data_IF_297010248690
#
_entry.id   IF_297010248690
#
_cell.length_a   1.000
_cell.length_b   1.000
_cell.length_c   1.000
_cell.angle_alpha   90.00
_cell.angle_beta   90.00
_cell.angle_gamma   90.00
#
_symmetry.space_group_name_H-M   'P 1'
#
loop_
_entity.id
_entity.type
_entity.pdbx_description
1 polymer ?
#
# COMPACT_ATOMS: atom_id res chain seq x y z
N UNK A 1 23.10 7.48 11.36
CA UNK A 1 22.66 8.31 12.99
C UNK A 1 21.16 7.82 12.09
N UNK A 2 19.66 8.00 12.83
CA UNK A 2 18.57 7.74 12.35
C UNK A 2 17.70 9.01 11.42
N UNK A 3 17.05 9.56 11.06
CA UNK A 3 16.18 10.57 10.78
C UNK A 3 15.61 11.94 11.37
N UNK A 4 15.41 11.12 12.53
CA UNK A 4 14.97 11.86 13.61
C UNK A 4 16.50 12.91 14.10
N UNK A 5 17.55 11.90 14.66
CA UNK A 5 18.67 12.71 15.21
C UNK A 5 19.21 14.01 14.07
N UNK A 6 18.84 13.62 12.86
CA UNK A 6 19.68 14.79 11.45
C UNK A 6 18.46 15.76 11.23
N UNK A 7 16.89 15.72 11.95
CA UNK A 7 15.92 16.98 11.97
C UNK A 7 15.73 17.23 12.87
N UNK A 8 16.21 17.07 14.21
CA UNK A 8 16.84 17.28 15.47
C UNK A 8 18.45 18.40 15.29
N UNK A 9 19.37 17.82 14.46
CA UNK A 9 20.30 18.45 14.33
C UNK A 9 20.36 19.97 13.57
N UNK A 10 19.62 19.65 12.45
CA UNK A 10 19.39 20.92 11.49
C UNK A 10 18.24 21.54 12.19
N UNK A 11 17.60 21.58 12.89
CA UNK A 11 16.71 22.22 13.73
C UNK A 11 17.41 23.18 14.82
N UNK A 12 18.00 22.91 15.39
CA UNK A 12 19.09 23.18 16.50
C UNK A 12 19.93 24.12 15.89
N UNK A 13 20.46 23.67 14.43
CA UNK A 13 21.79 24.48 14.20
C UNK A 13 20.73 25.21 13.29
N UNK A 14 19.75 25.25 13.19
CA UNK A 14 19.01 26.44 12.15
C UNK A 14 18.37 27.55 12.99
N UNK A 15 18.36 27.45 14.57
CA UNK A 15 17.67 27.93 15.75
C UNK A 15 18.72 29.06 15.90
N UNK A 16 20.47 28.73 15.92
CA UNK A 16 21.89 28.95 17.08
C UNK A 16 22.24 29.88 15.87
N UNK A 17 21.84 29.73 14.13
CA UNK A 17 22.03 30.73 13.03
C UNK A 17 21.32 31.48 13.24
N UNK A 18 19.65 31.39 13.57
CA UNK A 18 18.88 32.66 13.18
C UNK A 18 19.00 33.29 14.54
N UNK A 19 19.48 33.15 15.77
CA UNK A 19 19.62 33.87 17.21
C UNK A 19 21.19 34.62 17.23
N UNK A 20 21.85 34.17 15.77
CA UNK A 20 23.06 34.70 15.87
C UNK A 20 23.08 36.92 15.82
N UNK A 21 23.33 37.61 16.47
CA UNK A 21 23.09 39.17 16.24
C UNK A 21 24.18 39.54 15.71
N UNK A 22 23.76 40.49 14.56
CA UNK A 22 25.16 41.15 14.09
C UNK A 22 25.45 42.46 15.20
N UNK A 23 27.18 42.11 15.44
CA UNK A 23 28.04 42.71 16.29
C UNK A 23 28.68 43.79 14.84
N UNK A 24 27.99 45.27 14.89
CA UNK A 24 29.04 46.06 14.17
C UNK A 24 30.48 46.09 14.77
N UNK A 25 31.38 46.27 14.21
CA UNK A 25 33.06 46.72 14.59
C UNK A 25 32.59 48.26 15.42
N UNK A 26 33.20 48.17 16.65
CA UNK A 26 32.84 49.33 17.16
C UNK A 26 33.76 50.59 16.92
N UNK A 27 34.59 50.66 15.78
CA UNK A 27 35.22 51.82 15.17
C UNK A 27 34.85 51.96 13.87
N UNK A 28 33.64 52.37 13.34
CA UNK A 28 33.76 52.74 11.91
C UNK A 28 33.50 54.45 12.35
N UNK A 29 34.15 55.59 12.76
CA UNK A 29 33.92 57.02 12.90
C UNK A 29 32.73 57.30 12.78
N UNK A 30 31.49 56.91 12.99
CA UNK A 30 30.24 56.67 12.50
C UNK A 30 30.18 57.62 13.80
N UNK A 31 28.74 58.56 14.35
CA UNK A 31 27.93 58.97 15.26
C UNK A 31 27.25 57.67 15.78
N UNK A 32 27.13 57.84 16.89
CA UNK A 32 26.59 56.39 17.78
C UNK A 32 25.40 56.41 17.65
N UNK A 33 24.29 57.28 16.71
CA UNK A 33 22.76 56.83 16.82
C UNK A 33 23.13 56.47 15.31
N UNK A 34 24.27 56.72 14.20
CA UNK A 34 23.83 56.68 12.76
C UNK A 34 24.64 55.36 12.61
N UNK A 35 25.00 54.68 13.49
CA UNK A 35 25.51 53.26 13.91
C UNK A 35 24.59 52.21 14.02
N UNK A 36 23.64 52.79 14.97
CA UNK A 36 22.82 52.14 15.70
C UNK A 36 21.09 51.83 14.94
N UNK A 37 21.28 52.87 13.86
CA UNK A 37 19.96 52.56 12.58
C UNK A 37 20.97 52.04 11.81
N UNK A 38 22.02 51.97 11.15
CA UNK A 38 22.98 51.02 10.35
C UNK A 38 22.69 49.81 11.04
N UNK A 39 22.90 49.62 12.28
CA UNK A 39 22.90 47.71 12.93
C UNK A 39 21.36 47.66 12.88
N UNK A 40 20.30 48.12 13.09
CA UNK A 40 19.02 48.30 12.97
C UNK A 40 18.60 47.44 11.49
N UNK A 41 18.66 48.51 10.64
CA UNK A 41 18.62 48.09 9.47
C UNK A 41 18.95 46.77 9.10
N UNK A 42 20.71 46.58 9.26
CA UNK A 42 20.82 45.65 8.74
C UNK A 42 20.50 44.79 9.29
N UNK A 43 20.73 44.01 11.06
CA UNK A 43 19.64 43.10 11.84
C UNK A 43 18.49 42.72 11.06
N UNK A 44 17.88 43.68 10.60
CA UNK A 44 16.49 43.85 9.94
C UNK A 44 16.20 43.22 8.47
N UNK A 45 17.21 43.41 7.66
CA UNK A 45 17.53 42.65 6.42
C UNK A 45 18.04 41.70 6.55
N UNK A 46 19.16 41.14 7.33
CA UNK A 46 19.40 40.10 7.99
C UNK A 46 18.54 39.31 8.66
N UNK A 47 17.38 39.21 9.30
CA UNK A 47 16.50 38.43 9.84
C UNK A 47 15.41 38.33 8.76
N UNK A 48 15.09 39.25 8.02
CA UNK A 48 14.20 38.73 6.46
C UNK A 48 15.05 37.61 5.73
N UNK A 49 16.16 37.66 5.52
CA UNK A 49 16.80 37.11 4.68
C UNK A 49 17.05 35.64 5.23
N UNK A 50 17.02 35.37 6.61
CA UNK A 50 17.06 34.04 7.56
C UNK A 50 15.89 33.40 7.73
N UNK A 51 14.47 33.93 7.23
CA UNK A 51 13.17 34.05 7.59
C UNK A 51 12.83 33.19 5.95
N UNK A 52 13.63 33.54 4.70
CA UNK A 52 13.27 32.84 3.61
C UNK A 52 14.25 31.90 3.16
N UNK A 53 15.46 31.70 3.53
CA UNK A 53 16.89 30.76 3.64
C UNK A 53 16.18 29.65 4.61
N UNK A 54 16.60 29.84 5.69
CA UNK A 54 15.90 28.96 7.25
C UNK A 54 14.84 28.81 7.45
N UNK A 55 13.38 28.99 6.28
CA UNK A 55 12.29 27.86 6.09
C UNK A 55 11.82 26.84 6.33
N UNK A 56 10.70 26.11 6.95
CA UNK A 56 10.80 24.67 7.22
C UNK A 56 10.62 23.97 5.61
N UNK A 57 10.18 24.28 4.98
CA UNK A 57 10.48 23.51 3.62
C UNK A 57 11.96 23.35 3.04
N UNK A 58 12.71 24.84 2.81
CA UNK A 58 14.27 24.54 2.88
C UNK A 58 15.06 23.62 3.54
N UNK A 59 14.27 23.40 4.84
CA UNK A 59 14.68 22.77 6.03
C UNK A 59 14.66 20.73 6.00
N UNK A 60 13.59 20.86 5.46
CA UNK A 60 13.03 19.72 4.85
C UNK A 60 13.39 19.13 3.34
N UNK A 61 14.34 20.07 2.36
CA UNK A 61 14.52 19.89 1.39
C UNK A 61 16.36 19.77 1.49
N UNK A 62 17.03 20.34 2.59
CA UNK A 62 18.38 19.69 3.16
C UNK A 62 18.35 18.66 3.89
N UNK A 63 17.35 18.33 4.54
CA UNK A 63 17.34 17.18 5.07
C UNK A 63 17.19 15.79 4.04
N UNK A 64 16.12 15.79 3.09
CA UNK A 64 16.21 14.94 2.03
C UNK A 64 17.14 14.63 1.13
N UNK A 65 18.53 15.70 1.03
CA UNK A 65 19.59 15.49 0.45
C UNK A 65 20.52 15.14 0.94
N UNK A 66 20.93 15.34 2.13
CA UNK A 66 21.66 14.37 3.68
C UNK A 66 21.27 13.55 3.74
N UNK A 67 19.98 12.82 3.82
CA UNK A 67 19.54 11.27 3.89
C UNK A 67 20.07 10.73 2.68
N UNK A 68 19.67 10.87 1.12
CA UNK A 68 20.24 10.77 -0.34
C UNK A 68 21.63 10.13 -0.12
N UNK A 69 22.41 11.47 0.24
CA UNK A 69 24.09 11.22 0.40
C UNK A 69 24.67 10.05 1.26
N UNK A 70 23.72 10.12 2.67
CA UNK A 70 24.05 9.01 3.63
C UNK A 70 23.49 7.61 3.31
N UNK A 71 22.61 7.58 2.77
CA UNK A 71 22.24 6.20 1.78
C UNK A 71 23.56 5.83 0.78
N UNK A 72 23.90 6.71 0.40
CA UNK A 72 24.60 6.27 -1.21
C UNK A 72 25.76 5.49 -0.75
N UNK A 73 26.49 6.60 0.68
CA UNK A 73 27.69 6.31 1.46
C UNK A 73 27.30 4.77 1.90
N UNK A 74 26.35 4.62 2.57
CA UNK A 74 26.21 3.27 3.52
C UNK A 74 26.21 2.33 2.11
N UNK A 75 25.21 2.18 0.88
CA UNK A 75 25.24 1.74 0.00
C UNK A 75 27.26 1.19 -0.27
N UNK A 76 27.80 2.25 -0.50
CA UNK A 76 29.10 2.45 -0.74
C UNK A 76 29.79 1.49 0.05
N UNK A 77 29.56 1.84 1.40
CA UNK A 77 30.19 1.37 2.44
C UNK A 77 29.64 -0.48 2.70
N UNK A 78 28.12 -0.22 2.76
CA UNK A 78 28.17 -2.62 2.65
C UNK A 78 28.69 -2.59 1.23
N UNK A 79 29.04 -2.18 0.04
CA UNK A 79 29.60 -2.87 -0.69
C UNK A 79 30.54 -3.39 -0.59
N UNK A 80 31.45 -2.24 0.25
CA UNK A 80 33.20 -2.57 0.55
C UNK A 80 33.03 -3.98 1.81
N UNK A 81 32.37 -3.50 2.96
CA UNK A 81 32.11 -4.72 3.86
C UNK A 81 31.62 -5.88 2.83
N UNK A 82 30.46 -6.20 1.91
CA UNK A 82 30.09 -7.51 1.19
C UNK A 82 31.62 -8.00 0.45
N UNK A 83 32.25 -6.69 -0.23
CA UNK A 83 33.49 -7.63 -0.70
C UNK A 83 34.75 -8.04 0.34
N UNK A 84 34.58 -7.61 1.63
CA UNK A 84 35.61 -8.01 2.34
C UNK A 84 34.87 -9.20 3.50
N UNK A 85 33.64 -9.43 3.51
CA UNK A 85 33.21 -10.45 4.00
C UNK A 85 33.48 -11.70 3.25
N UNK A 86 34.78 -12.20 3.31
CA UNK A 86 34.54 -13.55 2.12
C UNK A 86 33.50 -14.08 2.12
N UNK A 87 33.11 -14.90 0.49
CA UNK A 87 32.14 -15.69 0.04
C UNK A 87 30.98 -15.44 1.07
N UNK A 88 29.90 -14.96 0.08
CA UNK A 88 28.44 -15.07 0.30
C UNK A 88 28.76 -15.26 -1.17
N UNK A 89 28.51 -17.12 -1.82
CA UNK A 89 28.68 -17.53 -3.18
C UNK A 89 27.66 -16.79 -3.76
N UNK A 90 27.76 -15.95 -4.70
CA UNK A 90 26.87 -15.09 -5.73
C UNK A 90 26.11 -16.41 -6.42
N UNK A 91 26.48 -17.52 -6.55
CA UNK A 91 25.48 -18.66 -6.66
C UNK A 91 23.90 -18.98 -5.84
N UNK A 92 24.18 -18.18 -4.27
CA UNK A 92 23.43 -18.15 -3.45
C UNK A 92 22.22 -17.44 -3.31
N UNK A 93 22.74 -15.79 -4.07
CA UNK A 93 22.20 -14.27 -3.81
C UNK A 93 21.74 -14.79 -5.42
N UNK A 94 20.49 -14.92 -5.52
CA UNK A 94 19.51 -14.68 -6.99
C UNK A 94 19.95 -13.79 -8.26
N UNK A 95 19.67 -14.24 -9.18
CA UNK A 95 20.84 -13.75 -10.24
C UNK A 95 19.97 -11.90 -10.78
N UNK A 96 18.30 -12.04 -9.99
CA UNK A 96 18.05 -10.36 -10.30
C UNK A 96 18.70 -9.52 -9.16
N UNK A 97 18.85 -9.98 -7.58
CA UNK A 97 19.61 -9.24 -6.27
C UNK A 97 21.01 -8.62 -6.86
N UNK A 98 21.91 -9.88 -7.77
CA UNK A 98 22.74 -9.61 -8.20
C UNK A 98 22.95 -8.54 -9.38
N UNK A 99 21.99 -8.19 -10.25
CA UNK A 99 21.87 -7.41 -11.35
C UNK A 99 21.56 -6.21 -10.46
N UNK A 100 20.60 -6.22 -10.06
CA UNK A 100 20.11 -4.87 -8.79
C UNK A 100 21.49 -4.49 -8.15
N UNK A 101 22.43 -5.44 -7.63
CA UNK A 101 23.19 -4.70 -6.97
C UNK A 101 24.26 -3.70 -8.23
N UNK A 102 24.70 -4.47 -9.31
CA UNK A 102 25.68 -4.42 -10.37
C UNK A 102 25.39 -2.87 -10.67
N UNK A 103 23.96 -2.12 -10.34
CA UNK A 103 23.78 -0.61 -10.88
C UNK A 103 23.90 -0.67 -13.03
N UNK A 104 24.16 -1.70 -13.51
CA UNK A 104 23.70 -1.32 -14.85
C UNK A 104 22.12 -1.32 -14.64
N UNK A 105 21.62 -0.83 -16.61
CA UNK A 105 20.53 -0.92 -16.92
C UNK A 105 19.60 -1.57 -16.25
N UNK A 106 19.01 -2.18 -15.77
CA UNK A 106 18.22 -3.54 -15.50
C UNK A 106 16.94 -3.75 -15.94
N UNK A 107 17.57 -4.53 -17.30
CA UNK A 107 16.75 -4.92 -18.46
C UNK A 107 15.39 -5.99 -17.69
N UNK A 108 14.62 -5.80 -17.18
CA UNK A 108 13.36 -6.33 -17.07
C UNK A 108 13.47 -7.48 -15.60
N UNK A 109 13.96 -6.57 -14.66
CA UNK A 109 13.74 -7.25 -13.44
C UNK A 109 11.99 -7.97 -13.44
N UNK A 110 12.41 -9.75 -13.29
CA UNK A 110 10.74 -10.59 -12.95
C UNK A 110 10.64 -9.75 -11.23
N UNK A 111 9.30 -9.34 -11.07
CA UNK A 111 8.81 -9.51 -9.95
C UNK A 111 8.57 -11.22 -9.08
N UNK A 112 8.32 -11.86 -10.21
CA UNK A 112 8.18 -13.21 -9.44
C UNK A 112 9.90 -13.79 -9.20
N UNK A 113 11.02 -13.65 -10.14
CA UNK A 113 12.35 -14.23 -9.87
C UNK A 113 12.84 -13.34 -8.16
N UNK A 114 12.33 -12.18 -8.30
CA UNK A 114 12.53 -11.34 -6.93
C UNK A 114 12.21 -11.85 -6.01
N UNK A 115 10.66 -12.29 -6.24
CA UNK A 115 10.23 -12.85 -5.15
C UNK A 115 10.94 -13.99 -3.87
N UNK A 116 11.05 -14.73 -5.58
CA UNK A 116 11.75 -16.22 -5.19
C UNK A 116 13.40 -15.96 -4.35
N UNK A 117 14.12 -14.39 -4.78
CA UNK A 117 15.47 -14.75 -4.79
C UNK A 117 15.24 -14.46 -3.35
N UNK A 118 14.64 -13.18 -2.41
CA UNK A 118 14.37 -12.97 -1.50
C UNK A 118 13.84 -14.18 -0.40
N UNK A 119 13.05 -15.24 -1.05
CA UNK A 119 13.62 -16.23 0.49
C UNK A 119 14.62 -16.78 0.22
N UNK A 120 15.48 -16.80 -0.62
CA UNK A 120 16.74 -17.33 -0.81
C UNK A 120 17.87 -17.03 -0.26
N UNK A 121 17.75 -15.39 0.18
CA UNK A 121 18.70 -15.21 1.31
C UNK A 121 18.83 -15.51 2.36
N UNK A 122 19.97 -15.93 3.08
CA UNK A 122 20.81 -16.48 4.02
C UNK A 122 20.72 -15.64 5.17
N UNK A 123 20.47 -16.19 5.94
CA UNK A 123 19.93 -15.48 7.79
C UNK A 123 21.67 -15.43 8.02
N UNK A 124 22.10 -14.12 8.32
CA UNK A 124 24.02 -13.80 8.96
C UNK A 124 23.66 -13.49 10.12
N UNK A 125 25.08 -14.15 10.76
CA UNK A 125 24.95 -14.02 12.29
C UNK A 125 26.55 -14.21 12.68
N UNK A 126 26.74 -13.65 13.05
CA UNK A 126 27.96 -13.22 13.94
C UNK A 126 28.89 -14.54 14.68
N UNK A 127 30.08 -15.25 14.61
CA UNK A 127 30.79 -16.35 14.70
C UNK A 127 31.18 -15.80 15.58
N UNK A 128 32.04 -14.76 16.31
CA UNK A 128 32.61 -14.38 17.15
C UNK A 128 32.49 -12.78 17.74
N UNK A 129 32.75 -12.62 18.88
CA UNK A 129 32.71 -12.22 19.89
C UNK A 129 33.58 -10.17 19.24
N UNK A 130 34.84 -10.62 19.11
CA UNK A 130 35.26 -9.37 18.68
C UNK A 130 35.02 -8.77 17.28
N UNK A 131 34.13 -8.77 16.58
CA UNK A 131 33.59 -7.83 15.05
C UNK A 131 32.25 -7.51 15.98
N UNK A 132 32.46 -6.49 17.48
CA UNK A 132 31.15 -5.76 17.85
C UNK A 132 30.92 -4.72 17.22
N UNK A 133 31.85 -4.11 15.98
CA UNK A 133 31.27 -3.11 15.13
C UNK A 133 30.51 -3.24 14.04
N UNK A 134 30.39 -4.81 13.59
CA UNK A 134 29.32 -5.48 12.46
C UNK A 134 27.91 -5.19 12.80
N UNK A 135 27.83 -5.75 13.94
CA UNK A 135 26.46 -6.59 14.68
C UNK A 135 25.58 -5.57 14.62
N UNK A 136 25.23 -3.87 14.64
CA UNK A 136 24.60 -3.24 14.01
C UNK A 136 23.78 -3.03 12.34
N UNK A 137 24.61 -3.03 11.77
CA UNK A 137 24.20 -3.81 10.19
C UNK A 137 23.69 -5.33 10.50
N UNK A 138 24.58 -6.19 10.68
CA UNK A 138 23.90 -7.51 10.78
C UNK A 138 22.70 -7.20 11.05
N UNK A 139 21.87 -7.08 12.46
CA UNK A 139 20.70 -6.56 12.79
C UNK A 139 19.88 -6.26 11.82
N UNK A 140 20.25 -4.84 11.36
CA UNK A 140 19.58 -4.51 10.42
C UNK A 140 19.22 -5.13 8.97
N UNK A 141 20.09 -6.15 8.50
CA UNK A 141 20.48 -6.40 6.94
C UNK A 141 18.87 -8.16 7.68
N UNK A 142 19.26 -8.48 9.09
CA UNK A 142 18.08 -9.69 9.21
C UNK A 142 16.72 -9.13 9.50
N UNK A 143 16.80 -8.04 10.33
CA UNK A 143 15.66 -6.88 9.84
C UNK A 143 14.77 -6.78 8.38
N UNK A 144 15.70 -6.46 7.51
CA UNK A 144 15.40 -6.38 6.28
C UNK A 144 14.79 -7.15 5.47
N UNK A 145 15.63 -8.51 5.63
CA UNK A 145 15.77 -9.70 5.35
C UNK A 145 14.02 -10.59 5.84
N UNK A 146 13.66 -10.13 6.78
CA UNK A 146 12.16 -10.37 7.86
C UNK A 146 11.30 -10.06 6.90
N UNK A 147 11.62 -8.32 7.48
CA UNK A 147 10.09 -7.66 6.34
C UNK A 147 9.69 -7.77 4.84
N UNK A 148 11.14 -8.19 4.14
CA UNK A 148 10.80 -8.60 2.74
C UNK A 148 10.18 -10.12 2.20
N UNK A 149 10.40 -10.60 3.51
CA UNK A 149 10.15 -11.84 3.51
C UNK A 149 8.44 -12.14 3.74
N UNK A 150 8.19 -11.31 4.78
CA UNK A 150 7.11 -11.22 5.32
C UNK A 150 5.75 -10.38 3.74
N UNK A 151 6.22 -9.26 2.92
CA UNK A 151 6.38 -8.65 1.73
C UNK A 151 5.76 -9.74 0.52
N UNK A 152 6.82 -10.58 0.58
CA UNK A 152 6.85 -11.13 -0.09
C UNK A 152 5.74 -12.75 -0.31
N UNK A 153 5.31 -12.71 0.95
CA UNK A 153 4.15 -13.76 1.20
C UNK A 153 3.03 -13.16 1.16
N UNK A 154 2.96 -11.86 1.65
CA UNK A 154 1.48 -11.04 1.26
C UNK A 154 1.35 -11.20 -0.36
N UNK A 155 1.88 -10.92 -0.84
CA UNK A 155 2.39 -10.54 -2.78
C UNK A 155 1.95 -12.16 -2.79
N UNK A 156 2.53 -12.91 -2.36
CA UNK A 156 1.81 -14.86 -2.89
C UNK A 156 0.65 -14.64 -2.67
N UNK A 157 -0.14 -14.22 -1.46
CA UNK A 157 -1.07 -14.81 -0.86
C UNK A 157 -2.18 -13.43 -1.64
N UNK A 158 -2.17 -12.63 -2.06
CA UNK A 158 -2.59 -11.47 -2.54
C UNK A 158 -2.85 -12.11 -4.09
N UNK A 159 -2.20 -12.68 -4.98
CA UNK A 159 -1.71 -13.26 -5.99
C UNK A 159 -3.04 -14.78 -6.34
N UNK A 160 -2.74 -14.97 -4.79
CA UNK A 160 -3.93 -16.30 -4.73
C UNK A 160 -5.52 -16.18 -4.83
N UNK A 161 -5.83 -15.27 -3.95
CA UNK A 161 -6.80 -14.79 -3.53
C UNK A 161 -7.12 -13.74 -4.27
N UNK A 162 -6.87 -12.71 -5.60
CA UNK A 162 -7.45 -11.72 -6.07
C UNK A 162 -8.21 -12.68 -7.66
N UNK A 163 -7.16 -13.29 -8.36
CA UNK A 163 -8.29 -14.06 -8.74
C UNK A 163 -9.94 -14.56 -8.72
N UNK A 164 -9.83 -14.93 -7.34
CA UNK A 164 -11.27 -14.99 -6.84
C UNK A 164 -12.29 -14.15 -6.93
N UNK A 165 -11.57 -12.91 -5.57
CA UNK A 165 -12.24 -12.29 -5.33
C UNK A 165 -12.80 -11.11 -7.53
N UNK A 166 -11.84 -11.20 -7.95
CA UNK A 166 -12.51 -10.97 -9.47
C UNK A 166 -13.43 -11.77 -9.79
N UNK A 167 -13.13 -13.20 -9.88
CA UNK A 167 -14.20 -13.87 -10.51
C UNK A 167 -16.06 -13.21 -9.45
N UNK A 168 -15.64 -13.19 -8.58
CA UNK A 168 -17.00 -13.01 -7.64
C UNK A 168 -17.32 -11.74 -7.78
N UNK A 169 -16.26 -10.42 -8.20
CA UNK A 169 -17.24 -9.65 -8.22
C UNK A 169 -17.46 -8.80 -10.17
N UNK A 170 -17.12 -9.86 -10.74
CA UNK A 170 -17.62 -10.32 -12.35
C UNK A 170 -18.81 -10.81 -12.11
N UNK A 171 -18.93 -11.94 -11.14
CA UNK A 171 -20.20 -12.46 -11.03
C UNK A 171 -21.43 -11.37 -10.65
N UNK A 172 -20.78 -10.68 -9.66
CA UNK A 172 -22.20 -9.82 -9.36
C UNK A 172 -22.37 -8.69 -10.53
N UNK A 173 -21.61 -8.43 -10.73
CA UNK A 173 -21.09 -7.33 -12.13
C UNK A 173 -22.39 -8.20 -12.95
N UNK A 174 -22.32 -9.05 -13.36
CA UNK A 174 -23.40 -10.08 -14.29
C UNK A 174 -24.75 -10.05 -13.61
N UNK A 175 -25.17 -10.17 -12.54
CA UNK A 175 -26.25 -10.27 -11.83
C UNK A 175 -26.88 -8.54 -11.51
N UNK A 176 -26.18 -8.22 -11.34
CA UNK A 176 -26.55 -6.33 -11.57
C UNK A 176 -26.99 -6.16 -12.89
N UNK A 177 -26.03 -6.38 -14.09
CA UNK A 177 -26.72 -6.49 -15.42
C UNK A 177 -28.00 -6.95 -15.84
N UNK A 178 -27.97 -8.30 -15.40
CA UNK A 178 -28.67 -8.95 -15.56
C UNK A 178 -30.56 -8.21 -14.92
N UNK A 179 -30.11 -8.18 -13.79
CA UNK A 179 -31.51 -7.14 -12.69
C UNK A 179 -31.61 -6.15 -13.85
N UNK A 180 -30.54 -4.97 -14.20
CA UNK A 180 -30.49 -3.62 -14.81
C UNK A 180 -31.59 -4.08 -16.37
N UNK A 181 -30.95 -5.23 -17.05
CA UNK A 181 -31.48 -5.47 -18.54
C UNK A 181 -33.01 -6.20 -18.45
N UNK A 182 -33.60 -6.80 -16.64
CA UNK A 182 -34.78 -7.13 -16.76
C UNK A 182 -35.77 -5.73 -16.11
N UNK A 183 -35.55 -5.05 -15.17
CA UNK A 183 -36.05 -4.35 -14.67
C UNK A 183 -35.96 -2.56 -14.53
N UNK A 184 -34.53 -2.58 -15.61
CA UNK A 184 -34.20 -0.70 -15.83
C UNK A 184 -33.43 -0.56 -14.79
N UNK A 185 -32.71 0.40 -15.10
CA UNK A 185 -31.21 0.67 -14.49
C UNK A 185 -31.39 1.65 -13.13
N UNK A 186 -32.45 2.05 -13.03
CA UNK A 186 -33.15 2.96 -11.77
C UNK A 186 -33.90 2.09 -10.94
N UNK A 187 -34.24 0.62 -10.96
CA UNK A 187 -34.79 0.24 -10.39
C UNK A 187 -33.86 -1.17 -9.24
N UNK A 188 -32.85 -1.19 -9.68
CA UNK A 188 -32.06 -2.21 -9.38
C UNK A 188 -31.80 -2.40 -8.03
N UNK A 189 -31.16 -1.26 -6.77
CA UNK A 189 -31.51 -0.94 -5.61
C UNK A 189 -32.85 -1.55 -4.85
N UNK A 190 -33.94 -0.30 -5.28
CA UNK A 190 -35.24 -0.96 -5.31
C UNK A 190 -36.08 -2.31 -5.71
N UNK A 191 -35.09 -3.09 -6.42
CA UNK A 191 -35.23 -4.60 -6.32
C UNK A 191 -34.83 -5.21 -5.14
N UNK A 192 -33.78 -4.94 -4.81
CA UNK A 192 -32.96 -6.30 -3.96
C UNK A 192 -33.60 -5.40 -2.44
N UNK A 193 -34.21 -4.58 -2.58
CA UNK A 193 -35.34 -4.28 -0.84
C UNK A 193 -36.41 -4.74 -0.80
N UNK A 194 -37.16 -5.02 -2.08
CA UNK A 194 -38.36 -5.21 -2.64
C UNK A 194 -38.32 -6.90 -2.11
N UNK A 195 -37.29 -7.61 -2.37
CA UNK A 195 -36.97 -9.14 -3.26
C UNK A 195 -37.77 -9.77 -2.11
N UNK A 196 -37.71 -9.70 -0.56
CA UNK A 196 -38.02 -10.44 0.29
C UNK A 196 -39.66 -10.41 0.80
N UNK A 197 -40.04 -9.20 0.09
CA UNK A 197 -41.34 -8.87 0.05
C UNK A 197 -42.22 -9.49 -1.38
N UNK A 198 -41.53 -9.38 -2.14
CA UNK A 198 -42.25 -9.85 -3.66
C UNK A 198 -41.65 -11.41 -3.17
N UNK A 199 -40.84 -12.25 -2.81
CA UNK A 199 -40.74 -13.59 -2.86
C UNK A 199 -42.01 -13.96 -2.03
N UNK A 200 -42.15 -13.37 -1.05
CA UNK A 200 -43.41 -13.60 -0.01
C UNK A 200 -44.73 -13.55 -0.81
N UNK A 201 -45.11 -12.22 -1.65
CA UNK A 201 -46.38 -12.70 -1.65
C UNK A 201 -46.14 -13.21 -3.50
N UNK A 202 -45.51 -13.48 -4.40
CA UNK A 202 -45.46 -14.68 -4.93
C UNK A 202 -46.11 -16.11 -4.23
N UNK A 203 -44.87 -16.88 -3.11
CA UNK A 203 -45.70 -17.69 -2.48
C UNK A 203 -46.65 -18.26 -1.79
N UNK A 204 -47.40 -16.84 -1.64
CA UNK A 204 -48.57 -16.94 -1.18
C UNK A 204 -49.62 -16.94 -2.01
N UNK A 205 -49.26 -15.82 -3.28
CA UNK A 205 -50.06 -16.32 -4.60
C UNK A 205 -49.95 -17.76 -5.02
N UNK A 206 -48.94 -18.57 -5.18
CA UNK A 206 -48.59 -20.20 -5.53
C UNK A 206 -49.79 -20.97 -4.60
N UNK A 207 -49.95 -20.26 -2.91
CA UNK A 207 -50.40 -21.06 -1.83
C UNK A 207 -51.89 -20.95 -2.32
N UNK A 208 -51.98 -19.91 -2.44
CA UNK A 208 -53.48 -19.69 -2.57
C UNK A 208 -54.13 -20.01 -3.91
N UNK A 209 -53.11 -20.38 -5.25
CA UNK A 209 -53.41 -20.95 -6.38
C UNK A 209 -53.53 -22.58 -6.11
N UNK A 210 -52.81 -23.14 -5.16
CA UNK A 210 -52.69 -24.48 -4.88
C UNK A 210 -53.82 -24.94 -4.70
N UNK A 211 -54.27 -23.61 -3.19
CA UNK A 211 -55.91 -24.38 -2.11
C UNK A 211 -56.78 -24.32 -3.31
N UNK A 212 -56.86 -23.35 -4.25
CA UNK A 212 -58.09 -23.41 -5.10
C UNK A 212 -58.05 -24.34 -5.62
N UNK A 213 -56.85 -25.17 -5.94
CA UNK A 213 -56.99 -26.32 -7.10
C UNK A 213 -57.26 -27.49 -6.44
N UNK A 214 -57.24 -27.31 -4.86
CA UNK A 214 -57.45 -28.34 -3.65
C UNK A 214 -58.92 -28.18 -3.70
N UNK A 215 -59.42 -27.35 -3.44
CA UNK A 215 -60.93 -26.80 -3.24
C UNK A 215 -61.68 -27.26 -4.30
N UNK A 216 -61.49 -27.44 -5.14
CA UNK A 216 -62.31 -27.68 -6.52
C UNK A 216 -61.75 -28.89 -7.00
N UNK A 217 -61.75 -30.01 -6.36
CA UNK A 217 -60.90 -31.45 -6.67
C UNK A 217 -60.36 -31.58 -8.02
N UNK A 218 -59.44 -30.80 -8.12
CA UNK A 218 -58.53 -30.84 -9.09
C UNK A 218 -59.03 -30.70 -10.52
N UNK A 219 -59.93 -30.32 -10.91
CA UNK A 219 -60.62 -29.09 -11.78
C UNK A 219 -59.91 -27.35 -11.92
N UNK A 220 -58.83 -27.37 -12.17
CA UNK A 220 -58.52 -26.25 -12.57
C UNK A 220 -59.13 -25.54 -13.50
N UNK A 221 -59.12 -23.73 -13.57
CA UNK A 221 -59.76 -23.58 -15.38
C UNK A 221 -57.82 -23.40 -15.82
N UNK A 222 -57.67 -23.62 -16.97
CA UNK A 222 -56.77 -23.87 -18.04
C UNK A 222 -56.17 -22.54 -18.02
N UNK A 223 -56.69 -21.29 -18.09
CA UNK A 223 -55.64 -20.27 -17.64
C UNK A 223 -54.60 -20.41 -16.64
N UNK A 224 -55.24 -20.64 -15.25
CA UNK A 224 -54.59 -20.99 -14.18
C UNK A 224 -53.62 -22.43 -13.94
N UNK A 225 -54.16 -23.38 -14.92
CA UNK A 225 -53.22 -24.25 -15.25
C UNK A 225 -51.68 -24.01 -15.66
N UNK A 226 -51.55 -23.18 -16.96
CA UNK A 226 -51.33 -22.44 -17.63
C UNK A 226 -49.90 -21.79 -16.68
N UNK A 227 -50.20 -20.78 -16.12
CA UNK A 227 -49.92 -20.09 -14.99
C UNK A 227 -49.03 -20.90 -14.00
N UNK A 228 -49.46 -22.26 -13.20
CA UNK A 228 -48.87 -23.27 -12.46
C UNK A 228 -47.54 -24.12 -13.36
N UNK A 229 -48.30 -24.39 -14.80
CA UNK A 229 -46.99 -24.89 -15.39
C UNK A 229 -46.03 -23.92 -16.26
N UNK A 230 -46.35 -22.81 -15.83
CA UNK A 230 -45.05 -21.51 -16.20
C UNK A 230 -44.13 -21.39 -14.84
N UNK A 231 -45.03 -21.09 -13.81
CA UNK A 231 -44.17 -21.44 -12.35
C UNK A 231 -43.39 -22.63 -12.22
N UNK A 232 -43.78 -23.56 -12.66
CA UNK A 232 -43.37 -25.01 -12.34
C UNK A 232 -42.12 -25.19 -13.55
N UNK A 233 -42.39 -24.68 -14.59
CA UNK A 233 -41.03 -24.90 -15.44
C UNK A 233 -39.96 -23.82 -15.17
N UNK A 234 -40.39 -22.13 -14.80
CA UNK A 234 -39.27 -21.15 -14.37
C UNK A 234 -38.47 -22.24 -13.17
N UNK A 235 -39.18 -23.08 -12.18
CA UNK A 235 -38.81 -23.59 -10.62
C UNK A 235 -37.89 -24.66 -11.12
N UNK A 236 -38.02 -25.48 -12.50
CA UNK A 236 -37.20 -26.53 -12.80
C UNK A 236 -35.98 -26.02 -14.37
N UNK A 237 -36.06 -24.79 -14.36
CA UNK A 237 -34.96 -24.56 -15.70
C UNK A 237 -34.23 -23.44 -14.23
N UNK A 238 -34.27 -23.33 -13.14
CA UNK A 238 -33.30 -23.19 -12.57
C UNK A 238 -31.79 -24.45 -12.10
N UNK A 239 -30.90 -24.23 -12.50
CA UNK A 239 -30.06 -25.28 -12.03
C UNK A 239 -29.47 -25.86 -11.12
N UNK A 240 -30.36 -27.50 -10.69
CA UNK A 240 -29.93 -28.14 -9.14
C UNK A 240 -28.18 -28.57 -9.62
N UNK A 241 -27.59 -27.22 -8.86
CA UNK A 241 -26.39 -27.26 -8.52
C UNK A 241 -26.38 -28.06 -7.30
N UNK A 242 -26.82 -29.38 -7.09
CA UNK A 242 -26.06 -30.38 -5.86
C UNK A 242 -25.36 -31.27 -6.57
N UNK A 243 -24.30 -30.87 -6.40
CA UNK A 243 -23.20 -30.98 -6.20
C UNK A 243 -21.72 -30.31 -5.64
N UNK A 244 -21.87 -30.07 -4.46
CA UNK A 244 -21.18 -29.82 -3.45
C UNK A 244 -20.61 -31.57 -3.27
N UNK A 245 -19.61 -32.15 -3.70
CA UNK A 245 -19.25 -33.08 -3.15
C UNK A 245 -18.56 -32.64 -2.48
N UNK A 246 -17.95 -33.10 -1.07
CA UNK A 246 -16.73 -32.99 -0.01
C UNK A 246 -16.51 -34.06 -0.44
N UNK A 247 -15.64 -34.64 -0.88
CA UNK A 247 -14.50 -35.44 -0.58
C UNK A 247 -13.01 -34.86 -0.62
#
# INVERSE_FOLDING_TARGET
MSYNQYAEFIRDETERMSNSRVQLPSDAGLHREVSNTIAKALQHALDLHRKEVFNTRNQDDVLAQVLSKEQALLRDELQRVMALVGDLPREQIGSDLVDLQSGGDSGFISLERLLDDVEKLPRVSLIDEEDSEGEPLLREYNALRHALGEKAMAIREAQRYLPKLKRQARSWQQLQGAVKDVHGAENVDVYFQEYESNVATQAHEACRLAETALKAKGALPREQLESLRRIVTMLRALPRNRKGKVD
#
